data_IF_635465241290
#
_entry.id   IF_635465241290
#
_cell.length_a   1.000
_cell.length_b   1.000
_cell.length_c   1.000
_cell.angle_alpha   90.00
_cell.angle_beta   90.00
_cell.angle_gamma   90.00
#
_symmetry.space_group_name_H-M   'P 1'
#
loop_
_entity.id
_entity.type
_entity.pdbx_description
1 polymer ?
#
# COMPACT_ATOMS: atom_id res chain seq x y z
N UNK A 1 58.91 17.94 14.30
CA UNK A 1 57.82 19.04 14.16
C UNK A 1 56.81 18.27 13.11
N UNK A 2 57.30 17.40 11.98
CA UNK A 2 56.57 17.03 10.99
C UNK A 2 55.38 16.04 10.86
N UNK A 3 55.81 15.40 12.42
CA UNK A 3 55.73 14.12 12.54
C UNK A 3 53.90 14.45 13.50
N UNK A 4 54.48 15.61 13.77
CA UNK A 4 52.59 16.12 14.77
C UNK A 4 51.85 16.27 13.92
N UNK A 5 52.23 17.01 12.54
CA UNK A 5 50.37 17.64 11.69
C UNK A 5 50.32 16.44 10.99
N UNK A 6 51.22 15.01 10.80
CA UNK A 6 50.09 13.96 10.02
C UNK A 6 49.78 13.57 10.58
N UNK A 7 49.75 13.22 12.28
CA UNK A 7 49.16 12.37 13.05
C UNK A 7 47.95 13.32 13.51
N UNK A 8 47.53 14.59 13.57
CA UNK A 8 46.50 15.53 13.36
C UNK A 8 45.67 15.23 12.53
N UNK A 9 46.41 14.80 11.02
CA UNK A 9 45.19 14.96 9.76
C UNK A 9 44.59 13.44 9.55
N UNK A 10 45.64 12.56 10.04
CA UNK A 10 45.06 10.68 10.70
C UNK A 10 43.46 10.98 11.84
N UNK A 11 43.56 12.05 12.83
CA UNK A 11 42.71 11.99 13.48
C UNK A 11 41.30 12.39 12.85
N UNK A 12 41.23 13.34 11.73
CA UNK A 12 40.21 13.98 11.33
C UNK A 12 39.59 13.30 10.17
N UNK A 13 40.36 12.48 9.58
CA UNK A 13 40.23 11.25 8.74
C UNK A 13 39.49 10.78 9.22
N UNK A 14 39.49 9.80 10.13
CA UNK A 14 38.22 8.82 11.41
C UNK A 14 37.42 9.70 11.76
N UNK A 15 37.10 10.98 12.55
CA UNK A 15 35.64 11.20 12.42
C UNK A 15 34.82 11.37 11.54
N UNK A 16 35.66 11.51 10.28
CA UNK A 16 34.28 12.20 8.92
C UNK A 16 34.20 10.61 8.87
N UNK A 17 34.73 9.62 8.55
CA UNK A 17 34.02 8.50 8.36
C UNK A 17 32.94 7.89 9.01
N UNK A 18 33.19 8.14 10.44
CA UNK A 18 32.23 7.72 11.60
C UNK A 18 30.86 8.03 11.18
N UNK A 19 30.93 9.42 10.22
CA UNK A 19 29.55 10.04 10.69
C UNK A 19 28.76 9.68 9.01
N UNK A 20 29.73 8.61 8.10
CA UNK A 20 28.55 8.45 6.87
C UNK A 20 27.81 7.41 6.92
N UNK A 21 27.88 6.26 8.04
CA UNK A 21 27.06 5.33 8.06
C UNK A 21 25.37 5.24 9.00
N UNK A 22 25.55 6.54 9.20
CA UNK A 22 24.33 7.04 9.61
C UNK A 22 22.63 6.89 8.38
N UNK A 23 23.28 6.27 7.21
CA UNK A 23 22.22 6.23 6.21
C UNK A 23 21.62 5.11 5.66
N UNK A 24 21.89 3.66 6.46
CA UNK A 24 21.24 2.73 5.76
C UNK A 24 19.81 3.20 6.43
N UNK A 25 18.99 3.98 5.96
CA UNK A 25 17.70 4.12 6.02
C UNK A 25 17.22 3.62 4.05
N UNK A 26 17.57 2.21 4.31
CA UNK A 26 17.29 1.29 3.67
C UNK A 26 15.83 0.80 3.80
N UNK A 27 14.79 1.91 3.83
CA UNK A 27 13.37 1.40 4.38
C UNK A 27 12.96 1.04 3.26
N UNK A 28 13.11 1.63 1.96
CA UNK A 28 12.91 1.30 0.67
C UNK A 28 13.35 -0.07 -0.10
N UNK A 29 13.80 -1.05 1.20
CA UNK A 29 13.39 -2.72 0.53
C UNK A 29 12.35 -3.37 1.69
N UNK A 30 11.31 -2.16 2.03
CA UNK A 30 10.08 -2.73 2.06
C UNK A 30 9.49 -2.93 1.46
N UNK A 31 9.30 -2.36 0.14
CA UNK A 31 8.70 -2.60 -0.68
C UNK A 31 8.33 -4.32 -0.67
N UNK A 32 6.95 -4.81 -0.53
CA UNK A 32 6.77 -6.08 -0.28
C UNK A 32 7.01 -6.81 -1.85
N UNK A 33 8.20 -7.28 -2.02
CA UNK A 33 8.53 -8.13 -3.19
C UNK A 33 6.91 -8.42 -3.83
N UNK A 34 6.83 -8.05 -5.08
CA UNK A 34 5.63 -9.20 -5.79
C UNK A 34 5.29 -10.52 -5.71
N UNK A 35 6.01 -11.17 -5.30
CA UNK A 35 5.91 -12.25 -5.30
C UNK A 35 5.46 -12.91 -4.53
N UNK A 36 5.17 -12.01 -2.84
CA UNK A 36 4.84 -12.26 -1.51
C UNK A 36 3.34 -11.91 -1.45
N UNK A 37 3.10 -10.82 -2.68
CA UNK A 37 1.48 -10.73 -3.13
C UNK A 37 1.22 -11.90 -3.85
N UNK A 38 1.84 -12.38 -4.39
CA UNK A 38 1.14 -13.89 -4.95
C UNK A 38 0.83 -14.77 -4.17
N UNK A 39 1.41 -15.08 -2.94
CA UNK A 39 1.01 -15.98 -1.64
C UNK A 39 -0.40 -16.25 -1.00
N UNK A 40 -0.56 -14.49 -0.75
CA UNK A 40 -1.48 -13.61 -0.52
C UNK A 40 -2.92 -14.36 -1.08
N UNK A 41 -2.98 -14.10 -2.31
CA UNK A 41 -4.19 -14.71 -3.49
C UNK A 41 -4.36 -16.15 -3.60
N UNK A 42 -3.78 -17.05 -3.19
CA UNK A 42 -4.05 -18.28 -3.03
C UNK A 42 -5.10 -18.27 -1.99
N UNK A 43 -5.35 -18.06 -1.06
CA UNK A 43 -6.35 -17.58 0.33
C UNK A 43 -7.04 -16.71 0.07
N UNK A 44 -7.32 -15.76 -0.61
CA UNK A 44 -7.99 -13.99 -1.25
C UNK A 44 -9.43 -14.66 -0.72
N UNK A 45 -10.08 -14.08 0.13
CA UNK A 45 -11.40 -14.25 0.56
C UNK A 45 -12.37 -13.03 -0.74
N UNK A 46 -13.39 -13.38 -1.06
CA UNK A 46 -14.15 -12.53 -1.22
C UNK A 46 -14.86 -11.96 -0.52
N UNK A 47 -14.68 -10.75 -0.11
CA UNK A 47 -15.32 -9.33 0.47
C UNK A 47 -16.84 -8.59 -0.26
N UNK A 48 -17.69 -8.17 -0.03
CA UNK A 48 -18.68 -7.42 -0.21
C UNK A 48 -18.77 -6.63 0.47
N UNK A 49 -18.60 -5.43 -0.21
CA UNK A 49 -18.75 -3.98 0.66
C UNK A 49 -19.88 -2.72 0.06
N UNK A 50 -20.61 -2.75 0.79
CA UNK A 50 -21.79 -1.91 0.07
C UNK A 50 -21.69 -0.53 0.58
N UNK A 51 -22.28 0.28 -0.42
CA UNK A 51 -22.40 1.64 -0.65
C UNK A 51 -20.51 1.84 -0.50
N UNK A 52 -19.82 1.17 -1.07
CA UNK A 52 -18.40 1.54 -1.70
C UNK A 52 -18.01 2.51 -2.58
N UNK A 53 -19.07 3.41 -3.43
CA UNK A 53 -18.50 4.25 -3.98
C UNK A 53 -18.02 5.50 -3.49
N UNK A 54 -18.33 5.57 -2.47
CA UNK A 54 -17.18 6.86 -1.84
C UNK A 54 -17.29 6.61 -0.07
N UNK A 55 -16.79 7.62 0.47
CA UNK A 55 -16.74 7.84 1.91
C UNK A 55 -15.96 6.46 2.58
N UNK A 56 -16.35 6.08 3.58
CA UNK A 56 -15.95 4.69 4.37
C UNK A 56 -16.01 3.83 3.55
N UNK A 57 -16.92 3.09 2.97
CA UNK A 57 -17.05 2.20 2.29
C UNK A 57 -16.16 2.37 0.58
N UNK A 58 -15.63 2.85 0.19
CA UNK A 58 -14.33 3.18 -0.41
C UNK A 58 -13.29 2.95 0.30
N UNK A 59 -12.85 3.48 1.13
CA UNK A 59 -11.76 3.25 1.86
C UNK A 59 -11.56 1.70 2.88
N UNK A 60 -12.97 1.38 3.18
CA UNK A 60 -12.57 0.00 3.66
C UNK A 60 -12.05 -0.86 2.41
N UNK A 61 -12.68 -0.81 1.00
CA UNK A 61 -12.61 -1.63 0.11
C UNK A 61 -11.11 -1.41 -0.31
N UNK A 62 -10.56 -0.31 -0.39
CA UNK A 62 -9.24 -0.37 -0.49
C UNK A 62 -8.49 -0.81 0.36
N UNK A 63 -8.27 -0.83 1.54
CA UNK A 63 -7.54 -1.23 2.60
C UNK A 63 -7.79 -2.92 2.50
N UNK A 64 -9.03 -3.30 2.24
CA UNK A 64 -9.56 -5.19 1.89
C UNK A 64 -8.92 -5.02 0.71
N UNK A 65 -8.52 -4.42 -0.58
CA UNK A 65 -7.43 -4.45 -1.69
C UNK A 65 -6.50 -4.62 -1.45
N UNK A 66 -5.82 -3.64 -0.37
CA UNK A 66 -4.35 -3.90 -0.56
C UNK A 66 -3.95 -4.76 0.93
N UNK A 67 -4.99 -5.54 1.28
CA UNK A 67 -4.74 -6.87 2.19
C UNK A 67 -4.86 -8.45 1.10
N UNK A 68 -5.08 -8.29 0.05
CA UNK A 68 -5.17 -9.32 -1.17
C UNK A 68 -6.32 -9.77 -1.27
N UNK A 69 -7.27 -8.96 -0.81
CA UNK A 69 -8.92 -9.51 -1.00
C UNK A 69 -9.38 -9.25 -2.35
N UNK A 70 -10.15 -10.38 -2.54
CA UNK A 70 -11.26 -9.95 -3.90
C UNK A 70 -12.09 -9.03 -3.14
N UNK A 71 -12.29 -7.74 -3.99
CA UNK A 71 -13.18 -7.11 -3.36
C UNK A 71 -14.78 -6.99 -4.37
N UNK A 72 -15.94 -7.08 -3.95
CA UNK A 72 -16.99 -6.37 -4.82
C UNK A 72 -17.35 -5.16 -4.10
N UNK A 73 -17.21 -4.17 -4.90
CA UNK A 73 -17.90 -2.66 -4.83
C UNK A 73 -19.24 -2.43 -4.96
N UNK A 74 -20.08 -2.34 -4.27
CA UNK A 74 -21.80 -2.23 -4.50
C UNK A 74 -21.86 -1.00 -4.43
N UNK A 75 -22.73 -0.38 -5.74
CA UNK A 75 -23.63 0.74 -5.58
C UNK A 75 -24.64 0.65 -5.90
N UNK A 76 -25.49 2.19 -5.77
CA UNK A 76 -26.46 2.27 -5.89
C UNK A 76 -26.91 3.23 -7.34
N UNK A 77 -26.30 4.25 -7.29
CA UNK A 77 -26.33 5.49 -8.59
C UNK A 77 -25.04 5.78 -8.75
N UNK A 78 -24.37 5.78 -8.03
CA UNK A 78 -22.82 6.50 -8.92
C UNK A 78 -22.07 5.64 -8.89
N UNK A 79 -21.78 5.05 -10.64
CA UNK A 79 -21.26 3.54 -11.12
C UNK A 79 -19.83 4.39 -11.28
N UNK A 80 -19.58 5.65 -12.20
CA UNK A 80 -17.92 6.33 -12.46
C UNK A 80 -17.61 6.54 -10.98
N UNK A 81 -17.78 6.52 -9.54
CA UNK A 81 -17.02 6.26 -8.47
C UNK A 81 -16.81 4.71 -7.89
N UNK A 82 -17.71 3.91 -8.55
CA UNK A 82 -17.23 3.09 -7.99
C UNK A 82 -16.63 2.77 -8.96
N UNK A 83 -16.29 2.83 -10.02
CA UNK A 83 -15.33 2.55 -11.08
C UNK A 83 -14.11 2.56 -10.64
N UNK A 84 -13.97 4.12 -10.27
CA UNK A 84 -12.88 4.65 -9.38
C UNK A 84 -12.12 3.89 -8.78
N UNK A 85 -12.70 3.39 -7.54
CA UNK A 85 -12.43 2.41 -6.41
C UNK A 85 -12.00 1.29 -6.61
N UNK A 86 -12.39 0.75 -7.92
CA UNK A 86 -11.90 -0.25 -8.63
C UNK A 86 -10.38 -0.27 -9.04
N UNK A 87 -10.29 0.87 -9.83
CA UNK A 87 -9.37 1.24 -10.52
C UNK A 87 -8.14 1.44 -9.19
N UNK A 88 -8.44 1.82 -8.22
CA UNK A 88 -7.87 2.07 -7.30
C UNK A 88 -7.21 1.01 -6.92
N UNK A 89 -8.29 0.03 -6.29
CA UNK A 89 -7.52 -1.38 -5.81
C UNK A 89 -6.92 -2.38 -6.97
N UNK A 90 -6.89 -1.93 -7.88
CA UNK A 90 -6.36 -2.62 -8.69
C UNK A 90 -4.60 -2.05 -8.60
N UNK A 91 -4.59 -0.74 -8.88
CA UNK A 91 -3.38 0.05 -8.89
C UNK A 91 -2.74 -0.59 -7.65
N UNK A 92 -3.28 -0.72 -6.20
CA UNK A 92 -2.46 -1.42 -5.26
C UNK A 92 -2.27 -2.90 -5.18
N UNK A 93 -2.54 -3.43 -6.38
CA UNK A 93 -2.24 -4.98 -6.35
C UNK A 93 -3.47 -6.20 -6.34
N UNK A 94 -4.77 -5.71 -5.66
CA UNK A 94 -5.74 -6.32 -5.53
C UNK A 94 -6.74 -6.38 -6.62
N UNK A 95 -7.73 -7.51 -6.37
CA UNK A 95 -8.95 -7.63 -7.48
C UNK A 95 -9.83 -6.96 -7.00
N UNK A 96 -10.65 -6.09 -7.97
CA UNK A 96 -12.28 -5.85 -7.60
C UNK A 96 -13.31 -5.91 -8.93
N UNK A 97 -14.19 -5.56 -8.66
CA UNK A 97 -15.20 -5.78 -9.98
C UNK A 97 -16.23 -4.68 -9.10
N UNK A 98 -17.23 -3.99 -9.75
CA UNK A 98 -18.16 -2.91 -9.52
C UNK A 98 -19.78 -3.73 -9.92
N UNK A 99 -20.36 -4.09 -8.87
CA UNK A 99 -21.90 -3.98 -8.36
C UNK A 99 -22.82 -3.45 -8.40
N UNK A 100 -23.63 -2.89 -9.00
CA UNK A 100 -24.89 -2.24 -9.21
C UNK A 100 -26.01 -3.20 -8.23
N UNK A 101 -26.05 -2.68 -7.05
CA UNK A 101 -27.77 -2.83 -6.66
C UNK A 101 -28.08 -1.80 -5.83
N UNK A 102 -29.55 -1.63 -5.64
CA UNK A 102 -30.16 -1.12 -4.23
C UNK A 102 -31.06 -1.56 -3.98
N UNK A 103 -30.41 -1.66 -2.06
CA UNK A 103 -30.76 -2.56 -1.15
C UNK A 103 -32.38 -1.31 -0.85
N UNK A 104 -32.52 -0.93 -1.64
CA UNK A 104 -33.74 0.24 -1.18
C UNK A 104 -35.29 -0.09 -1.12
N UNK A 105 -35.07 -1.70 -1.31
CA UNK A 105 -36.51 -2.08 -1.21
C UNK A 105 -36.16 -3.93 -0.84
N UNK A 106 -36.00 -4.14 0.49
CA UNK A 106 -36.67 -5.74 1.18
C UNK A 106 -37.96 -5.07 1.98
N UNK A 107 -39.03 -4.69 1.27
CA UNK A 107 -40.27 -4.76 2.04
C UNK A 107 -41.20 -5.15 1.39
N UNK A 108 -41.04 -6.85 1.92
CA UNK A 108 -42.60 -7.27 1.45
C UNK A 108 -43.66 -6.65 2.46
#
# INVERSE_FOLDING_TARGET
>A
MKFLSAIVLGALASTASAFAPATPLNVASTRPNSSQLRMVAENAKVCLVTGASRGLGAAIALELGRAGQKVVVNYAGSKDRALDVVEQIKAVGGDAIAVQANCKFCFV
#
